data_IF_238919722384
#
_entry.id   IF_238919722384
#
_cell.length_a   1.000
_cell.length_b   1.000
_cell.length_c   1.000
_cell.angle_alpha   90.00
_cell.angle_beta   90.00
_cell.angle_gamma   90.00
#
_symmetry.space_group_name_H-M   'P 1'
#
loop_
_entity.id
_entity.type
_entity.pdbx_description
1 polymer ?
#
# COMPACT_ATOMS: atom_id res chain seq x y z
N UNK A 1 18.61 11.24 9.24
CA UNK A 1 18.78 10.57 8.43
C UNK A 1 19.97 10.72 7.21
N UNK A 2 19.86 11.68 6.15
CA UNK A 2 20.18 11.87 4.94
C UNK A 2 21.75 12.24 5.55
N UNK A 3 21.93 12.83 6.15
CA UNK A 3 23.57 13.04 6.55
C UNK A 3 23.95 12.54 7.49
N UNK A 4 23.16 11.67 8.47
CA UNK A 4 23.67 10.51 9.13
C UNK A 4 24.09 9.31 8.18
N UNK A 5 23.25 9.20 7.18
CA UNK A 5 23.78 8.31 5.83
C UNK A 5 25.01 8.28 5.70
N UNK A 6 24.85 9.70 4.77
CA UNK A 6 26.01 9.96 4.04
C UNK A 6 27.82 10.16 5.20
N UNK A 7 27.37 10.74 6.10
CA UNK A 7 28.77 10.44 7.19
C UNK A 7 29.11 8.98 7.52
N UNK A 8 28.06 8.20 7.20
CA UNK A 8 28.37 6.62 7.81
C UNK A 8 28.87 5.64 6.48
N UNK A 9 28.44 5.96 5.34
CA UNK A 9 29.13 5.65 4.36
C UNK A 9 28.89 6.75 3.08
N UNK A 10 30.33 7.39 2.98
CA UNK A 10 30.20 8.23 2.01
C UNK A 10 29.85 8.50 0.66
N UNK A 11 30.33 7.14 0.25
CA UNK A 11 29.76 6.64 -1.19
C UNK A 11 28.25 6.63 -1.39
N UNK A 12 27.75 6.55 -0.03
CA UNK A 12 26.27 5.85 -0.27
C UNK A 12 25.47 7.08 -0.95
N UNK A 13 24.95 7.31 -1.78
CA UNK A 13 23.60 8.31 -2.78
C UNK A 13 22.20 7.95 -2.30
N UNK A 14 22.26 8.66 -0.77
CA UNK A 14 20.75 8.55 -0.29
C UNK A 14 19.94 9.38 -1.52
N UNK A 15 18.71 8.32 -1.85
CA UNK A 15 17.79 8.85 -3.00
C UNK A 15 16.86 10.18 -2.59
N UNK A 16 16.76 10.86 -3.21
CA UNK A 16 15.80 11.96 -2.60
C UNK A 16 14.53 11.77 -2.50
N UNK A 17 13.56 12.69 -1.67
CA UNK A 17 12.25 12.40 -1.48
C UNK A 17 11.47 11.90 -2.57
N UNK A 18 11.61 12.63 -3.79
CA UNK A 18 10.85 13.12 -4.83
C UNK A 18 10.98 11.15 -5.69
N UNK A 19 12.10 10.53 -5.63
CA UNK A 19 12.85 9.58 -6.05
C UNK A 19 11.92 8.48 -5.67
N UNK A 20 12.02 8.63 -3.92
CA UNK A 20 11.37 7.35 -2.89
C UNK A 20 10.40 7.23 -3.23
N UNK A 21 9.22 8.22 -3.50
CA UNK A 21 7.89 8.49 -3.44
C UNK A 21 7.08 7.97 -4.95
N UNK A 22 7.84 7.93 -5.87
CA UNK A 22 7.90 7.54 -6.97
C UNK A 22 7.93 6.09 -7.00
N UNK A 23 8.88 5.82 -6.39
CA UNK A 23 9.75 4.26 -6.55
C UNK A 23 8.70 3.23 -5.64
N UNK A 24 7.97 4.32 -4.41
CA UNK A 24 6.67 3.99 -3.33
C UNK A 24 5.74 3.50 -4.65
N UNK A 25 5.22 4.97 -4.88
CA UNK A 25 3.90 4.64 -5.93
C UNK A 25 3.60 3.91 -7.07
N UNK A 26 4.76 3.58 -8.16
CA UNK A 26 4.86 2.26 -8.63
C UNK A 26 4.99 1.41 -8.19
N UNK A 27 5.56 0.76 -6.71
CA UNK A 27 5.43 -0.50 -6.23
C UNK A 27 4.21 -1.12 -6.09
N UNK A 28 3.45 0.27 -5.12
CA UNK A 28 2.01 0.31 -5.25
C UNK A 28 0.70 -0.17 -6.17
N UNK A 29 1.60 0.45 -7.09
CA UNK A 29 0.66 0.04 -8.62
C UNK A 29 0.38 -1.35 -8.91
N UNK A 30 2.03 -2.02 -8.94
CA UNK A 30 2.49 -3.23 -9.43
C UNK A 30 1.81 -4.26 -8.35
N UNK A 31 1.39 -3.92 -6.91
CA UNK A 31 0.56 -4.64 -5.81
C UNK A 31 -1.12 -4.30 -6.57
N UNK A 32 -1.53 -4.17 -6.91
CA UNK A 32 -2.27 -4.57 -7.39
C UNK A 32 -2.67 -5.47 -8.42
N UNK A 33 -2.00 -5.23 -10.02
CA UNK A 33 -1.86 -6.48 -11.01
C UNK A 33 -1.11 -8.07 -10.17
N UNK A 34 -0.20 -8.03 -8.96
CA UNK A 34 -0.25 -9.29 -8.02
C UNK A 34 -1.60 -9.81 -8.07
N UNK A 35 -2.31 -8.80 -7.37
CA UNK A 35 -3.52 -9.68 -5.91
C UNK A 35 -4.73 -9.67 -7.40
N UNK A 36 -4.73 -9.07 -8.15
CA UNK A 36 -5.65 -9.54 -9.04
C UNK A 36 -5.35 -11.22 -9.90
N UNK A 37 -4.27 -11.49 -9.67
CA UNK A 37 -3.77 -12.66 -10.15
C UNK A 37 -3.76 -14.04 -9.47
N UNK A 38 -3.90 -13.85 -8.16
CA UNK A 38 -4.23 -14.84 -6.84
C UNK A 38 -5.46 -15.19 -7.30
N UNK A 39 -5.27 -17.09 -7.03
CA UNK A 39 -6.84 -18.11 -7.12
C UNK A 39 -7.69 -17.46 -5.90
N UNK A 40 -6.60 -17.29 -4.53
CA UNK A 40 -7.38 -17.08 -3.04
C UNK A 40 -6.72 -15.84 -2.59
N UNK A 41 -7.76 -14.90 -2.21
CA UNK A 41 -7.26 -13.73 -1.38
C UNK A 41 -8.66 -13.82 -0.37
N UNK A 42 -8.19 -13.56 1.09
CA UNK A 42 -8.76 -12.80 2.27
C UNK A 42 -8.73 -11.25 2.44
N UNK A 43 -9.91 -10.62 2.44
CA UNK A 43 -9.31 -9.45 2.64
C UNK A 43 -10.58 -8.72 3.64
N UNK A 44 -9.42 -7.67 4.98
CA UNK A 44 -10.26 -7.34 5.77
C UNK A 44 -10.44 -5.96 5.44
N UNK A 45 -11.13 -5.29 5.83
CA UNK A 45 -11.11 -3.94 5.72
C UNK A 45 -11.76 -3.15 6.67
N UNK A 46 -10.53 -2.48 7.74
CA UNK A 46 -10.82 -0.83 8.71
C UNK A 46 -11.18 0.19 8.45
N UNK A 47 -11.96 0.42 9.04
CA UNK A 47 -12.33 2.22 9.18
C UNK A 47 -11.76 2.81 10.25
N UNK A 48 -10.97 4.05 10.14
CA UNK A 48 -11.10 4.92 11.48
C UNK A 48 -11.26 6.05 11.28
N UNK A 49 -11.30 6.93 12.75
CA UNK A 49 -10.91 8.54 12.24
C UNK A 49 -9.90 8.80 13.30
N UNK A 50 -9.12 9.63 12.94
CA UNK A 50 -8.20 10.76 13.73
C UNK A 50 -7.85 11.41 13.77
N UNK A 51 -7.60 13.07 14.77
CA UNK A 51 -7.72 14.41 14.34
C UNK A 51 -8.56 15.06 13.06
N UNK A 52 -10.00 14.54 12.84
CA UNK A 52 -11.05 15.09 12.11
C UNK A 52 -10.71 14.45 10.67
N UNK A 53 -9.91 13.53 10.42
CA UNK A 53 -10.12 12.49 9.42
C UNK A 53 -10.12 11.48 9.46
N UNK A 54 -11.08 11.01 8.40
CA UNK A 54 -11.43 9.62 8.13
C UNK A 54 -10.45 8.64 7.45
N UNK A 55 -10.44 7.43 7.73
CA UNK A 55 -9.36 6.58 6.94
C UNK A 55 -10.75 5.30 6.99
N UNK A 56 -9.97 4.57 5.48
CA UNK A 56 -10.59 3.46 4.88
C UNK A 56 -9.67 2.94 4.73
N UNK A 57 -9.06 1.73 5.50
CA UNK A 57 -8.13 0.62 5.09
C UNK A 57 -8.35 -0.45 4.49
N UNK A 58 -7.42 -1.47 3.42
CA UNK A 58 -7.92 -2.73 3.32
C UNK A 58 -6.74 -3.15 3.47
N UNK A 59 -6.76 -4.75 3.88
CA UNK A 59 -5.30 -5.29 3.87
C UNK A 59 -6.07 -6.88 2.90
N UNK A 60 -5.42 -7.05 1.72
CA UNK A 60 -4.73 -8.03 1.37
C UNK A 60 -4.47 -9.19 1.96
N UNK A 61 -4.51 -10.40 1.67
CA UNK A 61 -3.79 -11.40 2.25
C UNK A 61 -4.19 -12.76 1.79
N UNK A 62 -3.01 -13.32 1.01
CA UNK A 62 -2.87 -14.44 0.35
C UNK A 62 -1.78 -15.41 0.86
N UNK A 63 -1.58 -16.58 0.69
CA UNK A 63 -0.97 -17.93 0.52
C UNK A 63 -0.42 -18.22 -0.90
N UNK A 64 1.17 -17.46 -0.94
CA UNK A 64 0.96 -18.21 -2.38
C UNK A 64 1.69 -19.86 -2.48
N UNK A 65 0.90 -20.34 -3.41
CA UNK A 65 0.49 -21.98 -3.71
C UNK A 65 1.89 -23.04 -3.66
N UNK A 66 2.97 -22.17 -4.45
CA UNK A 66 4.24 -22.57 -4.40
C UNK A 66 5.11 -22.66 -3.17
N UNK A 67 5.50 -21.51 -2.54
CA UNK A 67 6.08 -21.41 -1.81
C UNK A 67 5.67 -21.91 0.04
N UNK A 68 4.26 -21.44 -0.14
CA UNK A 68 3.27 -21.05 1.11
C UNK A 68 3.38 -20.61 2.10
N UNK A 69 4.23 -19.52 1.06
CA UNK A 69 4.59 -17.99 2.29
C UNK A 69 3.24 -17.06 2.04
N UNK A 70 3.00 -16.72 3.50
CA UNK A 70 2.00 -15.91 3.25
C UNK A 70 2.80 -14.53 3.10
N UNK A 71 1.84 -13.79 2.48
CA UNK A 71 1.98 -12.06 1.77
C UNK A 71 0.52 -11.39 2.39
N UNK A 72 0.58 -10.37 2.70
CA UNK A 72 0.06 -9.09 3.38
C UNK A 72 0.23 -7.84 2.16
N UNK A 73 -0.60 -7.19 2.00
CA UNK A 73 -0.76 -5.78 1.37
C UNK A 73 -1.72 -4.95 1.93
N UNK A 74 -1.15 -3.61 2.43
CA UNK A 74 -1.74 -2.66 3.00
C UNK A 74 -2.00 -1.45 2.26
N UNK A 75 -3.16 -0.99 2.36
CA UNK A 75 -3.75 0.18 1.47
C UNK A 75 -4.79 0.89 2.27
N UNK A 76 -4.69 2.20 2.10
CA UNK A 76 -5.51 3.10 3.12
C UNK A 76 -5.60 4.08 2.62
N UNK A 77 -6.77 4.70 2.37
CA UNK A 77 -7.43 6.36 1.96
C UNK A 77 -7.74 7.02 2.75
N UNK A 78 -6.75 8.12 2.83
CA UNK A 78 -7.95 9.48 3.78
C UNK A 78 -9.57 9.61 2.95
N UNK A 79 -10.22 9.94 3.54
CA UNK A 79 -11.49 9.62 3.20
C UNK A 79 -12.10 11.10 3.69
N UNK A 80 -11.85 11.99 2.10
CA UNK A 80 -12.71 13.28 1.89
C UNK A 80 -13.87 12.40 1.54
N UNK A 81 -15.07 13.23 1.72
CA UNK A 81 -16.32 13.23 2.00
C UNK A 81 -16.85 12.74 0.46
N UNK A 82 -16.38 13.42 -0.02
CA UNK A 82 -16.48 13.34 -1.96
C UNK A 82 -16.08 12.56 -2.41
N UNK A 83 -15.02 11.77 -2.29
CA UNK A 83 -14.61 10.37 -2.99
C UNK A 83 -15.04 9.11 -2.53
N UNK A 84 -15.71 8.95 -1.28
CA UNK A 84 -16.26 7.87 -0.46
C UNK A 84 -16.95 7.02 -1.51
N UNK A 85 -17.74 7.58 -2.15
CA UNK A 85 -18.79 6.38 -3.17
C UNK A 85 -18.10 6.11 -4.29
N UNK A 86 -17.14 6.40 -4.70
CA UNK A 86 -16.94 5.89 -6.25
C UNK A 86 -15.70 4.76 -5.89
N UNK A 87 -14.78 4.46 -4.78
CA UNK A 87 -14.06 3.88 -4.13
C UNK A 87 -14.39 2.41 -3.29
N UNK A 88 -15.58 2.92 -2.82
CA UNK A 88 -16.41 1.76 -2.35
C UNK A 88 -16.93 0.93 -3.34
N UNK A 89 -17.95 1.69 -4.48
CA UNK A 89 -18.48 0.42 -5.42
C UNK A 89 -17.45 -0.38 -6.38
N UNK A 90 -16.05 0.12 -6.73
CA UNK A 90 -15.06 -0.77 -7.35
C UNK A 90 -14.61 -1.87 -6.45
N UNK A 91 -14.44 -1.87 -5.28
CA UNK A 91 -14.30 -2.80 -3.99
C UNK A 91 -15.07 -4.11 -4.37
N UNK A 92 -16.59 -3.64 -4.49
CA UNK A 92 -17.40 -4.95 -4.29
C UNK A 92 -18.03 -5.47 -5.73
N UNK A 93 -17.23 -5.35 -6.59
CA UNK A 93 -17.66 -5.39 -8.07
C UNK A 93 -16.75 -6.78 -8.23
N UNK A 94 -16.40 -7.98 -7.26
CA UNK A 94 -15.94 -8.92 -7.64
C UNK A 94 -16.16 -10.00 -6.61
#
# INVERSE_FOLDING_TARGET
FKNMMETLQPHCTVMTRKTLCSKVQEAAQNTKSIIIKKSYVATTTDCWSTRQQSYFGVTSQWIDEKSLEQHYVLQYWRVDFVKVHTHLMLLLQH
#
